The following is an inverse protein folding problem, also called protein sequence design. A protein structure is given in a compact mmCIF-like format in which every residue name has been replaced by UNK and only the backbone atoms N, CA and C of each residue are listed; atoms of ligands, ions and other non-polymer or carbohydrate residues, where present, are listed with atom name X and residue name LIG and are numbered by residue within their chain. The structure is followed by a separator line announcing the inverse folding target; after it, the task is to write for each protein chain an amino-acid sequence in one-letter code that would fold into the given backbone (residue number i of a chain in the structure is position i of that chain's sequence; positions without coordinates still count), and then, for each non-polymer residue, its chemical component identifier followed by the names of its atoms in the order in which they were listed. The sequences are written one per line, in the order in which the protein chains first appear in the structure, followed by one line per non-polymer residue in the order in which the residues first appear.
data_IF_261753163797
#
_entry.id   IF_261753163797
#
_cell.length_a   1.000
_cell.length_b   1.000
_cell.length_c   1.000
_cell.angle_alpha   90.00
_cell.angle_beta   90.00
_cell.angle_gamma   90.00
#
_symmetry.space_group_name_H-M   'P 1'
#
loop_
_entity.id
_entity.type
_entity.pdbx_description
1 polymer ?
#
# COMPACT_ATOMS: atom_id res chain seq x y z
N UNK A 1 13.86 -3.42 7.48
CA UNK A 1 13.97 -3.34 6.62
C UNK A 1 13.40 -1.92 6.57
N UNK A 2 13.53 -1.92 5.20
CA UNK A 2 13.13 -0.11 4.84
C UNK A 2 12.45 -0.10 3.93
N UNK A 3 11.26 0.58 3.44
CA UNK A 3 10.44 0.59 2.83
C UNK A 3 10.91 1.78 1.56
N UNK A 4 10.53 1.66 0.40
CA UNK A 4 11.11 2.78 -0.41
C UNK A 4 9.33 3.17 -0.87
N UNK A 5 9.56 4.31 -0.19
CA UNK A 5 8.26 5.05 -0.26
C UNK A 5 8.07 5.76 -1.77
N UNK A 6 9.32 6.23 -1.99
CA UNK A 6 9.27 6.93 -3.66
C UNK A 6 8.50 6.13 -4.46
N UNK A 7 9.20 4.12 -4.19
CA UNK A 7 9.14 3.52 -4.81
C UNK A 7 7.31 3.28 -5.16
N UNK A 8 6.51 3.25 -3.70
CA UNK A 8 5.03 3.10 -3.51
C UNK A 8 4.07 4.32 -4.68
N UNK A 9 4.54 5.53 -3.62
CA UNK A 9 3.96 6.83 -4.83
C UNK A 9 3.86 6.69 -6.10
N UNK A 10 5.27 6.03 -6.78
CA UNK A 10 5.48 5.99 -8.40
C UNK A 10 4.58 5.34 -8.29
N UNK A 11 4.20 4.12 -7.93
CA UNK A 11 3.58 3.00 -8.80
C UNK A 11 1.82 3.23 -8.01
N UNK A 12 1.31 3.93 -7.39
CA UNK A 12 0.05 4.37 -7.16
C UNK A 12 -0.28 5.42 -8.26
N UNK A 13 0.86 6.40 -8.84
CA UNK A 13 0.48 7.32 -9.71
C UNK A 13 0.53 6.48 -10.73
N UNK A 14 1.40 5.63 -11.22
CA UNK A 14 0.99 4.91 -12.16
C UNK A 14 -0.29 4.14 -12.61
N UNK A 15 -0.51 3.46 -11.49
CA UNK A 15 -1.57 2.81 -11.90
C UNK A 15 -2.86 3.63 -12.33
N UNK A 16 -3.39 4.59 -11.26
CA UNK A 16 -4.09 5.78 -11.07
C UNK A 16 -3.89 6.38 -13.06
N UNK A 17 -2.87 6.62 -13.49
CA UNK A 17 -2.76 7.00 -15.22
C UNK A 17 -2.86 5.84 -15.66
N UNK A 18 -2.71 4.55 -15.26
CA UNK A 18 -3.00 3.72 -16.34
C UNK A 18 -4.91 3.19 -16.62
N UNK A 19 -5.50 3.98 -15.39
CA UNK A 19 -7.12 4.08 -15.36
C UNK A 19 -7.66 5.05 -15.58
N UNK A 20 -6.25 5.89 -16.31
CA UNK A 20 -7.19 7.18 -16.93
C UNK A 20 -7.67 7.94 -15.25
N UNK A 21 -7.75 7.75 -14.57
CA UNK A 21 -8.06 8.68 -13.67
C UNK A 21 -7.06 9.74 -12.93
N UNK A 22 -8.00 11.18 -12.75
CA UNK A 22 -7.39 12.14 -11.83
C UNK A 22 -7.09 12.13 -10.53
N UNK A 23 -6.33 12.59 -9.76
CA UNK A 23 -6.22 12.29 -8.38
C UNK A 23 -7.32 12.27 -7.77
N UNK A 24 -8.30 13.22 -7.96
CA UNK A 24 -9.65 13.62 -7.48
C UNK A 24 -10.45 12.64 -7.31
N UNK A 25 -10.60 11.67 -8.95
CA UNK A 25 -11.36 10.51 -8.73
C UNK A 25 -10.63 9.05 -8.13
N UNK A 26 -9.54 9.64 -7.58
CA UNK A 26 -8.96 8.42 -6.69
C UNK A 26 -9.37 8.17 -5.42
N UNK A 27 -9.47 10.11 -4.64
CA UNK A 27 -9.65 10.06 -3.46
C UNK A 27 -10.84 9.83 -3.20
N UNK A 28 -12.02 9.99 -4.29
CA UNK A 28 -13.28 9.89 -3.81
C UNK A 28 -13.68 8.41 -3.93
N UNK A 29 -13.00 7.65 -4.34
CA UNK A 29 -13.10 6.15 -4.51
C UNK A 29 -12.53 5.71 -2.97
N UNK A 30 -11.14 6.64 -2.46
CA UNK A 30 -10.43 5.61 -1.50
C UNK A 30 -10.72 6.80 -0.02
N UNK A 31 -11.67 7.60 0.03
CA UNK A 31 -12.20 8.39 1.27
C UNK A 31 -11.05 8.98 1.39
N UNK A 32 -9.95 9.38 0.67
CA UNK A 32 -8.88 10.58 1.26
C UNK A 32 -9.12 11.48 0.69
N UNK A 33 -8.36 12.65 1.00
CA UNK A 33 -8.17 14.11 0.32
C UNK A 33 -6.82 14.06 -0.45
N UNK A 34 -7.45 15.45 -1.41
CA UNK A 34 -6.49 15.40 -2.63
C UNK A 34 -4.95 15.84 -2.24
N UNK A 35 -4.90 16.77 -1.30
CA UNK A 35 -3.38 16.84 -1.10
C UNK A 35 -2.56 15.79 -0.26
N UNK A 36 -3.75 14.83 0.28
CA UNK A 36 -2.93 13.42 0.79
C UNK A 36 -2.52 12.93 -0.08
N UNK A 37 -3.10 12.54 -1.13
CA UNK A 37 -2.53 11.46 -2.24
C UNK A 37 -1.42 12.41 -3.11
N UNK A 38 -1.45 13.60 -3.37
CA UNK A 38 -0.68 13.75 -4.04
C UNK A 38 0.63 13.53 -2.97
N UNK A 39 0.65 14.27 -1.84
CA UNK A 39 1.88 14.01 -1.12
C UNK A 39 2.43 12.82 -1.01
N UNK A 40 1.64 11.59 -0.78
CA UNK A 40 1.59 10.27 -1.38
C UNK A 40 2.42 9.61 -2.41
N UNK A 41 1.97 10.11 -3.81
CA UNK A 41 2.50 10.14 -5.16
C UNK A 41 3.56 10.76 -5.28
N UNK A 42 4.07 11.32 -4.42
CA UNK A 42 5.33 12.27 -4.14
C UNK A 42 6.73 11.91 -3.31
N UNK A 43 5.96 10.95 -2.40
CA UNK A 43 6.77 10.70 -1.43
C UNK A 43 6.68 11.17 -0.19
N UNK A 44 6.39 12.35 -0.27
CA UNK A 44 6.17 13.64 0.98
C UNK A 44 5.01 13.50 2.32
N UNK A 45 4.50 12.01 2.10
CA UNK A 45 4.05 11.72 3.16
C UNK A 45 3.45 10.10 3.08
N UNK A 46 3.72 9.39 4.66
CA UNK A 46 3.76 8.00 4.40
C UNK A 46 2.41 7.58 4.35
N UNK A 47 1.59 6.79 3.71
CA UNK A 47 0.64 6.00 3.99
C UNK A 47 0.37 5.23 5.09
N UNK A 48 -0.68 4.95 5.78
CA UNK A 48 -0.76 4.36 6.44
C UNK A 48 -1.50 2.94 6.18
N UNK A 49 -1.08 1.54 6.29
CA UNK A 49 -1.26 0.80 5.75
C UNK A 49 -2.89 0.41 5.31
N UNK A 50 -3.76 1.33 6.35
CA UNK A 50 -4.92 1.25 6.01
C UNK A 50 -5.40 1.97 4.43
N UNK A 51 -4.60 2.91 3.93
CA UNK A 51 -4.40 3.88 3.21
C UNK A 51 -4.27 3.46 1.98
N UNK A 52 -3.00 2.41 2.10
CA UNK A 52 -2.85 1.12 1.13
C UNK A 52 -3.46 0.23 0.73
N UNK A 53 -4.25 -0.22 1.77
CA UNK A 53 -5.67 -0.86 1.04
C UNK A 53 -6.24 -0.02 -0.07
N UNK A 54 -6.97 0.78 0.91
CA UNK A 54 -8.30 2.01 0.44
C UNK A 54 -7.45 2.48 -1.29
N UNK A 55 -6.59 2.30 -1.41
CA UNK A 55 -5.70 2.51 -2.23
C UNK A 55 -5.70 1.93 -3.75
N UNK A 56 -5.41 0.56 -3.19
CA UNK A 56 -5.77 -0.57 -3.95
C UNK A 56 -7.05 -0.90 -4.64
N UNK A 57 -8.19 -0.76 -3.13
CA UNK A 57 -9.25 -1.08 -3.86
C UNK A 57 -9.62 0.17 -4.66
N UNK A 58 -9.57 1.54 -4.69
CA UNK A 58 -10.20 2.33 -5.63
C UNK A 58 -9.71 2.01 -7.23
N UNK A 59 -7.94 1.93 -6.60
CA UNK A 59 -7.10 1.48 -8.35
C UNK A 59 -7.45 0.11 -8.60
N UNK A 60 -8.08 -0.84 -8.44
CA UNK A 60 -8.77 -1.94 -8.66
C UNK A 60 -7.22 -2.84 -8.83
N UNK A 61 -6.68 -3.25 -8.00
CA UNK A 61 -5.66 -3.89 -7.60
C UNK A 61 -5.36 -4.61 -6.13
N UNK A 62 -4.56 -4.80 -6.19
CA UNK A 62 -4.19 -5.23 -4.84
C UNK A 62 -2.79 -4.73 -4.10
N UNK A 63 -2.45 -4.47 -2.65
CA UNK A 63 -1.23 -3.78 -2.03
C UNK A 63 -0.89 -4.00 -2.45
N UNK A 64 0.21 -5.44 -2.45
CA UNK A 64 0.99 -6.28 -3.07
C UNK A 64 1.74 -5.42 -4.17
N UNK A 65 0.72 -5.05 -5.14
CA UNK A 65 0.70 -4.28 -6.29
C UNK A 65 1.79 -3.02 -6.21
N UNK A 66 1.65 -2.55 -5.38
CA UNK A 66 2.63 -1.28 -4.97
C UNK A 66 3.43 -1.24 -3.80
N UNK A 67 3.73 -2.50 -3.06
CA UNK A 67 4.44 -2.92 -2.19
C UNK A 67 5.60 -3.77 -2.60
N UNK A 68 5.44 -4.82 -3.69
CA UNK A 68 6.84 -5.92 -4.10
C UNK A 68 7.40 -4.97 -4.76
N UNK A 69 9.05 -5.64 -4.12
CA UNK A 69 9.90 -4.57 -4.75
C UNK A 69 10.26 -3.37 -4.32
N UNK A 70 9.64 -2.21 -3.91
CA UNK A 70 9.47 -1.38 -2.65
C UNK A 70 10.17 -1.82 -1.27
N UNK A 71 10.48 -2.72 -0.50
CA UNK A 71 11.06 -3.43 0.34
C UNK A 71 12.14 -3.83 0.11
N UNK A 72 13.68 -3.48 0.72
CA UNK A 72 14.75 -4.05 0.50
C UNK A 72 15.19 -4.76 1.11
N UNK A 73 14.72 -6.07 1.41
CA UNK A 73 15.02 -7.71 1.89
C UNK A 73 16.12 -8.23 1.49
N UNK A 74 17.06 -8.80 2.20
CA UNK A 74 18.21 -9.77 1.91
C UNK A 74 17.58 -11.07 1.30
N UNK A 75 16.04 -11.19 1.90
CA UNK A 75 15.54 -12.45 1.78
C UNK A 75 14.59 -12.41 0.76
N UNK A 76 13.64 -13.51 0.40
CA UNK A 76 12.24 -13.40 0.10
C UNK A 76 10.98 -13.69 0.88
N UNK A 77 11.65 -13.62 2.08
CA UNK A 77 10.19 -13.48 3.17
C UNK A 77 9.18 -12.29 2.66
N UNK A 78 9.86 -11.31 2.44
CA UNK A 78 8.60 -10.11 1.99
C UNK A 78 7.58 -10.77 0.53
N UNK A 79 8.21 -11.68 -0.14
CA UNK A 79 7.55 -12.38 -1.55
C UNK A 79 6.66 -13.41 -0.81
N UNK A 80 6.47 -13.64 0.48
CA UNK A 80 5.86 -14.69 1.02
C UNK A 80 4.62 -14.22 1.47
N UNK A 81 4.97 -13.20 2.22
CA UNK A 81 3.67 -12.12 3.13
C UNK A 81 2.97 -11.71 1.75
N UNK A 82 3.55 -11.12 0.54
CA UNK A 82 2.82 -10.48 -0.31
C UNK A 82 1.81 -11.84 -1.10
N UNK A 83 2.31 -12.71 -1.94
CA UNK A 83 1.56 -13.60 -2.36
C UNK A 83 0.64 -14.29 -1.15
N UNK A 84 0.60 -14.02 0.02
CA UNK A 84 -0.22 -14.45 1.05
C UNK A 84 -1.49 -13.13 1.06
N UNK A 85 -1.14 -12.17 1.02
CA UNK A 85 -2.36 -11.23 0.86
C UNK A 85 -3.06 -10.90 -0.36
N UNK A 86 -2.51 -11.41 -1.51
CA UNK A 86 -2.61 -11.57 -3.04
C UNK A 86 -4.01 -12.27 -2.45
N UNK A 87 -4.07 -13.71 -1.96
CA UNK A 87 -5.01 -14.44 -1.84
C UNK A 87 -5.90 -14.26 -0.85
N UNK A 88 -6.36 -13.05 -0.13
CA UNK A 88 -7.23 -13.28 0.95
C UNK A 88 -8.26 -12.09 -0.02
N UNK A 89 -9.37 -12.55 0.80
CA UNK A 89 -10.73 -11.87 0.73
C UNK A 89 -11.12 -10.57 1.82
N UNK A 90 -11.65 -9.80 1.62
CA UNK A 90 -11.70 -8.22 2.44
C UNK A 90 -11.78 -8.88 3.83
N UNK A 91 -12.53 -9.78 4.51
CA UNK A 91 -12.17 -10.13 5.50
C UNK A 91 -11.25 -10.29 6.26
N UNK A 92 -10.31 -11.33 5.67
CA UNK A 92 -9.25 -11.86 5.68
C UNK A 92 -8.00 -10.69 5.60
N UNK A 93 -8.00 -9.91 4.72
CA UNK A 93 -7.71 -8.91 4.91
C UNK A 93 -7.46 -7.77 5.78
N UNK A 94 -8.56 -7.43 6.46
CA UNK A 94 -8.70 -6.67 7.70
C UNK A 94 -8.05 -7.24 8.73
N UNK A 95 -8.20 -8.67 8.94
CA UNK A 95 -7.80 -9.48 9.96
C UNK A 95 -6.42 -9.42 9.58
N UNK A 96 -5.80 -9.30 8.51
CA UNK A 96 -3.83 -9.21 8.15
C UNK A 96 -4.13 -7.84 8.69
N UNK A 97 -4.54 -6.41 8.18
CA UNK A 97 -4.19 -5.45 9.03
C UNK A 97 -4.10 -5.37 10.32
N UNK A 98 -5.61 -5.96 10.78
CA UNK A 98 -5.46 -5.66 12.48
C UNK A 98 -3.86 -6.35 12.99
N UNK A 99 -3.53 -7.45 12.58
CA UNK A 99 -2.16 -7.87 13.16
C UNK A 99 -0.79 -7.55 12.72
N UNK A 100 -0.82 -6.73 11.49
CA UNK A 100 0.48 -5.92 11.07
C UNK A 100 0.01 -4.55 11.75
N UNK A 101 -0.67 -4.49 12.12
CA UNK A 101 -0.35 -3.03 12.70
C UNK A 101 -0.18 -3.41 14.46
N UNK A 102 -0.71 -4.53 14.84
CA UNK A 102 -0.34 -4.58 16.20
C UNK A 102 1.43 -5.09 15.96
N UNK A 103 1.78 -6.06 14.78
CA UNK A 103 3.41 -6.14 14.78
C UNK A 103 4.06 -5.11 14.51
N UNK A 104 3.65 -4.13 13.97
CA UNK A 104 4.75 -2.89 13.63
C UNK A 104 4.50 -2.05 15.26
N UNK A 105 3.89 -1.98 16.16
CA UNK A 105 3.92 -1.69 17.53
C UNK A 105 5.05 -2.48 18.30
N UNK A 106 5.35 -3.70 17.63
CA UNK A 106 6.16 -4.47 18.77
C UNK A 106 7.76 -4.70 18.33
N UNK A 107 8.87 -3.78 19.39
CA UNK A 107 9.64 -3.71 19.55
C UNK A 107 9.90 -5.70 19.28
N UNK A 108 10.58 -5.84 18.32
CA UNK A 108 11.36 -6.98 17.96
C UNK A 108 13.06 -6.97 17.38
N UNK A 109 13.50 -6.96 18.42
CA UNK A 109 15.23 -6.81 17.68
C UNK A 109 15.38 -8.16 16.86
N UNK A 110 16.17 -7.70 15.71
CA UNK A 110 16.95 -8.51 14.77
C UNK A 110 17.06 -8.03 13.32
#
# INVERSE_FOLDING_TARGET
MELDYSQIGKRIAQRRKELGLKQAGVCERAGINDKYLSCIERATSIPSLEVVIRLALALDTTPDAFLTGSVRLEDDQWRDVAEMLRGMNSAKLGLAKSFLSWLADQQISG
#
